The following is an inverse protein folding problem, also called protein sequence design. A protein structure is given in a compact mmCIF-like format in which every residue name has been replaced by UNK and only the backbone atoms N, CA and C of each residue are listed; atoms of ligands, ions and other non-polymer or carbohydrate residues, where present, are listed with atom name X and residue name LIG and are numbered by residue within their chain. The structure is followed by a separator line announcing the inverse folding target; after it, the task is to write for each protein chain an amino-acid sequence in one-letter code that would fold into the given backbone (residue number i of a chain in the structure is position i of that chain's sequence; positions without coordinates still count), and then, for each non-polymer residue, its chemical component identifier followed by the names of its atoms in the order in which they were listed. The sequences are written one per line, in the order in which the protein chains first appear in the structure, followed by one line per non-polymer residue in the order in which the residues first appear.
data_IF_382585885923
#
_entry.id   IF_382585885923
#
_cell.length_a   1.000
_cell.length_b   1.000
_cell.length_c   1.000
_cell.angle_alpha   90.00
_cell.angle_beta   90.00
_cell.angle_gamma   90.00
#
_symmetry.space_group_name_H-M   'P 1'
#
loop_
_entity.id
_entity.type
_entity.pdbx_description
1 polymer ?
#
# COMPACT_ATOMS: atom_id res chain seq x y z
N UNK A 1 -13.13 -31.56 -14.66
CA UNK A 1 -11.53 -31.24 -15.07
C UNK A 1 -11.71 -29.38 -15.46
N UNK A 2 -11.02 -28.66 -14.66
CA UNK A 2 -11.04 -27.63 -14.76
C UNK A 2 -9.35 -27.24 -15.56
N UNK A 3 -9.58 -26.79 -16.96
CA UNK A 3 -8.29 -26.61 -17.47
C UNK A 3 -7.99 -25.60 -17.12
N UNK A 4 -6.69 -25.79 -15.86
CA UNK A 4 -6.09 -24.71 -15.84
C UNK A 4 -5.84 -24.08 -17.25
N UNK A 5 -5.73 -22.97 -17.72
CA UNK A 5 -5.73 -21.87 -18.68
C UNK A 5 -4.07 -21.54 -18.59
N UNK A 6 -2.71 -21.58 -19.38
CA UNK A 6 -1.82 -22.27 -18.92
C UNK A 6 -1.38 -20.80 -19.59
N UNK A 7 -2.09 -19.66 -19.32
CA UNK A 7 -1.93 -18.36 -19.58
C UNK A 7 -0.40 -17.80 -18.43
N UNK A 8 0.69 -17.40 -18.42
CA UNK A 8 1.49 -17.09 -17.82
C UNK A 8 1.25 -16.12 -16.66
N UNK A 9 1.50 -15.89 -15.07
CA UNK A 9 0.65 -15.00 -14.19
C UNK A 9 1.15 -13.48 -14.77
N UNK A 10 0.34 -12.73 -15.66
CA UNK A 10 0.63 -11.53 -16.42
C UNK A 10 1.27 -10.69 -15.21
N UNK A 11 0.36 -10.92 -13.99
CA UNK A 11 0.74 -10.11 -12.70
C UNK A 11 1.96 -10.14 -12.23
N UNK A 12 3.04 -11.24 -12.73
CA UNK A 12 4.45 -11.07 -12.34
C UNK A 12 5.63 -10.81 -13.66
N UNK A 13 4.62 -10.64 -14.90
CA UNK A 13 5.77 -9.72 -15.85
C UNK A 13 5.62 -8.75 -15.69
N UNK A 14 7.06 -8.00 -15.83
CA UNK A 14 7.17 -6.68 -16.62
C UNK A 14 6.11 -6.11 -17.16
N UNK A 15 5.76 -4.63 -17.25
CA UNK A 15 5.08 -3.91 -18.45
C UNK A 15 5.53 -4.32 -19.72
N UNK A 16 7.05 -4.54 -20.05
CA UNK A 16 7.58 -4.96 -21.42
C UNK A 16 6.82 -6.48 -21.72
N UNK A 17 7.08 -7.30 -20.95
CA UNK A 17 7.15 -8.84 -21.47
C UNK A 17 5.25 -9.06 -21.52
N UNK A 18 4.31 -8.26 -20.73
CA UNK A 18 3.50 -8.44 -20.65
C UNK A 18 2.95 -7.77 -22.29
N UNK A 19 3.31 -6.31 -22.72
CA UNK A 19 3.60 -6.15 -23.75
C UNK A 19 3.90 -7.00 -24.66
N UNK A 20 5.09 -7.74 -24.92
CA UNK A 20 5.26 -8.45 -25.63
C UNK A 20 4.50 -9.71 -25.72
N UNK A 21 3.43 -10.51 -24.46
CA UNK A 21 3.22 -11.62 -24.68
C UNK A 21 1.74 -11.27 -25.56
N UNK A 22 1.27 -9.91 -25.18
CA UNK A 22 -0.21 -9.91 -25.36
C UNK A 22 -0.28 -9.33 -27.47
N UNK A 23 0.93 -8.82 -27.69
CA UNK A 23 1.22 -8.62 -28.68
C UNK A 23 1.48 -10.03 -29.87
N UNK A 24 1.94 -11.00 -28.96
CA UNK A 24 2.48 -12.55 -29.73
C UNK A 24 0.39 -13.58 -29.49
N UNK A 25 -0.36 -12.69 -28.40
CA UNK A 25 -1.96 -13.49 -28.10
C UNK A 25 -2.47 -13.40 -29.52
N UNK A 26 -2.70 -14.66 -29.54
CA UNK A 26 -4.13 -14.37 -31.03
C UNK A 26 -5.21 -14.18 -30.47
N UNK A 27 -6.09 -13.15 -31.38
CA UNK A 27 -7.55 -12.47 -30.84
C UNK A 27 -8.29 -13.49 -30.66
N UNK A 28 -8.67 -14.42 -31.12
CA UNK A 28 -9.35 -15.64 -30.40
C UNK A 28 -9.33 -15.62 -28.99
N UNK A 29 -8.50 -15.64 -28.16
CA UNK A 29 -8.34 -15.68 -26.38
C UNK A 29 -8.55 -14.24 -25.89
N UNK A 30 -9.92 -14.16 -26.01
CA UNK A 30 -10.56 -12.86 -25.44
C UNK A 30 -10.71 -13.14 -24.20
N UNK A 31 -10.28 -13.75 -22.99
CA UNK A 31 -10.38 -14.11 -21.92
C UNK A 31 -10.89 -12.76 -21.47
N UNK A 32 -11.83 -12.28 -20.01
CA UNK A 32 -11.78 -11.20 -19.28
C UNK A 32 -10.47 -10.79 -18.55
N UNK A 33 -9.44 -11.89 -18.41
CA UNK A 33 -7.84 -11.61 -17.74
C UNK A 33 -7.27 -10.62 -18.98
N UNK A 34 -7.18 -10.88 -20.40
CA UNK A 34 -6.39 -10.69 -21.51
C UNK A 34 -6.92 -9.07 -21.88
N UNK A 35 -8.17 -8.75 -21.32
CA UNK A 35 -8.94 -7.24 -21.69
C UNK A 35 -8.66 -6.30 -20.24
N UNK A 36 -8.11 -7.26 -19.30
CA UNK A 36 -8.35 -6.09 -17.98
C UNK A 36 -6.33 -6.32 -18.07
N UNK A 37 -5.88 -7.06 -17.99
CA UNK A 37 -4.38 -6.98 -18.22
C UNK A 37 -3.92 -6.17 -19.54
N UNK A 38 -4.61 -6.12 -20.72
CA UNK A 38 -4.57 -4.65 -21.77
C UNK A 38 -4.74 -3.30 -21.24
N UNK A 39 -5.64 -3.47 -20.32
CA UNK A 39 -6.32 -1.90 -19.79
C UNK A 39 -5.48 -1.75 -18.75
N UNK A 40 -4.93 -2.35 -17.62
CA UNK A 40 -4.12 -1.75 -17.01
C UNK A 40 -2.84 -1.20 -17.45
N UNK A 41 -1.91 -2.34 -19.07
CA UNK A 41 -0.89 -1.57 -19.46
C UNK A 41 -1.14 0.01 -20.29
N UNK A 42 -2.23 -0.28 -20.65
CA UNK A 42 -2.78 1.05 -21.83
C UNK A 42 -2.86 2.19 -20.08
N UNK A 43 -3.00 1.97 -19.24
CA UNK A 43 -2.82 3.19 -18.24
C UNK A 43 -1.91 3.49 -17.62
N UNK A 44 -0.77 2.45 -17.56
CA UNK A 44 0.37 2.79 -17.52
C UNK A 44 1.11 3.77 -18.14
N UNK A 45 0.30 3.37 -19.90
CA UNK A 45 1.30 3.83 -20.98
C UNK A 45 0.80 5.55 -21.00
N UNK A 46 -0.43 5.96 -20.50
CA UNK A 46 -1.12 7.10 -20.95
C UNK A 46 -0.34 7.54 -19.15
N UNK A 47 0.02 7.22 -18.56
CA UNK A 47 1.08 8.25 -17.31
C UNK A 47 2.35 7.96 -17.90
N UNK A 48 2.84 7.57 -18.86
CA UNK A 48 4.44 7.37 -19.16
C UNK A 48 5.46 8.23 -17.57
N UNK A 49 5.04 8.97 -17.26
CA UNK A 49 6.44 10.11 -16.71
C UNK A 49 6.40 9.61 -14.91
N UNK A 50 4.89 9.36 -14.83
CA UNK A 50 4.58 8.45 -13.31
C UNK A 50 4.91 7.19 -13.21
N UNK A 51 5.13 6.44 -14.41
CA UNK A 51 5.09 4.57 -14.29
C UNK A 51 7.34 5.12 -14.31
N UNK A 52 7.64 5.89 -14.76
CA UNK A 52 9.18 6.31 -14.72
C UNK A 52 9.33 6.39 -13.56
N UNK A 53 9.15 7.39 -13.00
CA UNK A 53 9.13 8.00 -11.63
C UNK A 53 8.71 6.51 -10.65
N UNK A 54 7.67 5.13 -11.07
CA UNK A 54 7.44 4.35 -10.33
C UNK A 54 8.86 3.41 -10.62
N UNK A 55 9.16 3.02 -11.85
CA UNK A 55 10.28 2.24 -11.67
C UNK A 55 11.68 2.79 -11.14
N UNK A 56 12.00 4.42 -11.06
CA UNK A 56 13.04 4.62 -10.02
C UNK A 56 12.85 4.69 -8.37
N UNK A 57 11.34 4.54 -8.02
CA UNK A 57 11.22 3.93 -6.80
C UNK A 57 11.63 2.71 -6.49
N UNK A 58 10.98 1.86 -7.34
CA UNK A 58 10.74 0.35 -7.34
C UNK A 58 12.38 0.05 -7.27
N UNK A 59 12.84 0.39 -8.42
CA UNK A 59 14.83 0.11 -8.44
C UNK A 59 15.61 0.47 -7.31
N UNK A 60 15.36 1.63 -6.68
CA UNK A 60 16.04 2.31 -5.30
C UNK A 60 15.70 1.35 -3.69
N UNK A 61 14.92 0.37 -4.01
CA UNK A 61 14.61 -0.28 -2.90
C UNK A 61 14.59 -2.28 -3.21
N UNK A 62 15.13 -2.18 -4.60
CA UNK A 62 16.13 -3.39 -5.31
C UNK A 62 14.26 -4.00 -5.18
N UNK A 63 13.14 -3.44 -5.49
CA UNK A 63 12.64 -4.14 -6.04
C UNK A 63 12.08 -4.25 -7.16
N UNK A 64 11.05 -5.68 -8.01
CA UNK A 64 11.18 -6.26 -9.35
C UNK A 64 9.78 -5.50 -9.93
N UNK A 65 10.02 -4.82 -11.32
CA UNK A 65 9.03 -3.95 -11.92
C UNK A 65 8.14 -4.88 -12.23
N UNK A 66 7.48 -5.72 -11.61
CA UNK A 66 6.39 -6.57 -12.01
C UNK A 66 5.21 -5.47 -12.14
N UNK A 67 4.23 -6.27 -12.85
CA UNK A 67 2.93 -5.33 -13.29
C UNK A 67 2.22 -5.16 -12.07
N UNK A 68 1.75 -6.17 -10.91
CA UNK A 68 2.22 -6.24 -9.69
C UNK A 68 2.15 -5.53 -8.55
N UNK A 69 3.78 -4.76 -8.84
CA UNK A 69 4.49 -3.68 -8.03
C UNK A 69 4.41 -2.37 -8.73
N UNK A 70 3.93 -2.08 -9.72
CA UNK A 70 4.09 -1.26 -10.70
C UNK A 70 2.61 -0.73 -10.57
N UNK A 71 2.06 -1.40 -10.54
CA UNK A 71 0.21 -1.04 -9.81
C UNK A 71 -0.01 -1.05 -8.46
N UNK A 72 0.40 -1.75 -7.51
CA UNK A 72 1.06 -1.55 -5.91
C UNK A 72 1.23 -0.08 -5.45
N UNK A 73 2.21 0.46 -6.31
CA UNK A 73 3.13 1.20 -6.17
C UNK A 73 2.11 2.70 -6.69
N UNK A 74 1.94 2.55 -8.16
CA UNK A 74 0.73 3.49 -8.40
C UNK A 74 -0.23 3.54 -7.60
N UNK A 75 -1.13 2.74 -6.86
CA UNK A 75 -2.06 3.16 -6.05
C UNK A 75 -1.46 3.45 -5.07
N UNK A 76 -0.55 3.34 -4.11
CA UNK A 76 -0.08 4.04 -3.40
C UNK A 76 -0.03 5.55 -3.47
N UNK A 77 0.81 6.06 -5.09
CA UNK A 77 0.91 7.80 -5.19
C UNK A 77 -0.68 8.42 -5.74
N UNK A 78 -1.63 7.54 -6.43
CA UNK A 78 -3.09 7.95 -6.53
C UNK A 78 -3.75 8.00 -5.48
N UNK A 79 -4.03 6.84 -4.74
CA UNK A 79 -4.73 7.05 -3.36
C UNK A 79 -4.02 6.34 -2.34
N UNK A 80 -3.25 7.66 -1.53
CA UNK A 80 -2.74 6.94 -0.23
C UNK A 80 -3.17 6.25 1.06
N UNK A 81 -4.49 6.87 0.79
CA UNK A 81 -5.53 6.10 2.14
C UNK A 81 -6.02 4.65 1.64
N UNK A 82 -5.93 4.12 0.21
CA UNK A 82 -6.77 3.14 -0.42
C UNK A 82 -6.41 1.98 0.23
N UNK A 83 -4.84 1.81 1.07
CA UNK A 83 -4.39 0.80 1.68
C UNK A 83 -4.88 0.67 3.05
N UNK A 84 -5.24 1.67 3.56
CA UNK A 84 -5.78 1.95 4.94
C UNK A 84 -7.22 1.76 5.40
N UNK A 85 -7.67 2.59 4.19
CA UNK A 85 -9.41 1.82 3.93
C UNK A 85 -9.77 0.08 3.06
N UNK A 86 -9.04 -0.03 3.02
CA UNK A 86 -8.94 -1.89 2.80
C UNK A 86 -8.82 -2.28 4.10
N UNK A 87 -7.92 -2.00 4.94
CA UNK A 87 -7.70 -2.89 6.21
C UNK A 87 -8.32 -2.30 6.97
N UNK A 88 -9.28 -0.95 7.30
CA UNK A 88 -9.77 -0.50 8.38
C UNK A 88 -11.20 -0.20 8.03
N UNK A 89 -11.68 -0.15 6.58
CA UNK A 89 -12.75 0.21 6.01
C UNK A 89 -14.10 -1.02 6.69
N UNK A 90 -14.99 -1.06 6.49
CA UNK A 90 -16.17 -1.82 6.49
C UNK A 90 -17.03 -2.81 5.64
N UNK A 91 -16.08 -2.74 4.00
CA UNK A 91 -15.77 -4.03 3.23
C UNK A 91 -14.97 -4.71 3.77
N UNK A 92 -13.76 -4.23 4.58
CA UNK A 92 -12.82 -5.62 5.12
C UNK A 92 -13.46 -6.71 6.39
N UNK A 93 -15.11 -6.56 6.55
CA UNK A 93 -15.79 -7.74 6.65
C UNK A 93 -15.57 -8.84 6.03
N UNK A 94 -14.54 -9.63 6.14
CA UNK A 94 -14.60 -11.66 5.80
C UNK A 94 -15.95 -12.19 6.19
N UNK A 95 -16.33 -13.52 5.73
CA UNK A 95 -17.42 -13.62 6.53
C UNK A 95 -16.72 -14.92 7.57
N UNK A 96 -16.57 -14.33 8.88
CA UNK A 96 -16.24 -14.69 10.05
C UNK A 96 -17.22 -14.65 11.35
N UNK A 97 -17.04 -16.02 11.69
CA UNK A 97 -17.64 -15.89 13.03
C UNK A 97 -17.27 -14.95 13.87
N UNK A 98 -18.32 -15.06 14.74
CA UNK A 98 -18.59 -13.70 15.48
C UNK A 98 -17.44 -13.21 16.18
N UNK A 99 -16.60 -14.52 16.70
CA UNK A 99 -15.52 -14.07 17.68
C UNK A 99 -14.36 -13.84 16.75
N UNK A 100 -14.31 -14.38 15.77
CA UNK A 100 -13.27 -13.79 14.61
C UNK A 100 -12.78 -12.02 14.47
N UNK A 101 -14.32 -11.42 14.48
CA UNK A 101 -14.58 -10.75 13.73
C UNK A 101 -14.39 -9.54 15.16
N UNK A 102 -14.78 -10.41 16.26
CA UNK A 102 -14.42 -9.06 17.46
C UNK A 102 -12.88 -9.35 17.49
N UNK A 103 -12.41 -9.97 18.00
CA UNK A 103 -11.11 -10.18 17.70
C UNK A 103 -10.13 -9.25 16.65
N UNK A 104 -10.58 -9.10 15.36
CA UNK A 104 -9.61 -8.60 14.53
C UNK A 104 -9.62 -6.93 14.77
N UNK A 105 -11.29 -6.66 15.11
CA UNK A 105 -11.31 -5.09 15.32
C UNK A 105 -10.99 -4.65 16.08
N UNK A 106 -11.01 -5.78 17.21
CA UNK A 106 -9.91 -5.11 19.01
C UNK A 106 -8.21 -5.18 17.81
N UNK A 107 -7.68 -5.77 17.22
CA UNK A 107 -6.27 -5.66 16.69
C UNK A 107 -6.41 -4.85 15.67
N UNK A 108 -7.10 -4.37 14.84
CA UNK A 108 -7.48 -3.46 14.60
C UNK A 108 -6.95 -1.50 14.97
N UNK A 109 -7.93 -1.60 16.19
CA UNK A 109 -7.91 -0.49 17.29
C UNK A 109 -6.15 -0.69 17.68
N UNK A 110 -6.00 -1.30 18.27
CA UNK A 110 -4.69 -1.70 18.93
C UNK A 110 -3.31 -1.15 17.82
N UNK A 111 -3.62 -1.70 16.67
CA UNK A 111 -2.51 -0.73 16.02
C UNK A 111 -2.80 0.82 15.59
N UNK A 112 -3.76 1.53 15.72
CA UNK A 112 -4.36 2.83 15.76
C UNK A 112 -3.68 3.00 16.83
N UNK A 113 -3.60 2.95 18.10
CA UNK A 113 -3.43 3.13 19.30
C UNK A 113 -2.04 3.46 19.35
N UNK A 114 -1.13 2.08 18.78
CA UNK A 114 0.60 1.44 18.64
C UNK A 114 0.64 2.74 17.77
N UNK A 115 0.43 3.20 16.49
CA UNK A 115 1.01 4.03 15.48
C UNK A 115 1.18 5.37 16.43
N UNK A 116 0.06 5.61 17.33
CA UNK A 116 -0.26 6.99 17.77
C UNK A 116 1.01 7.15 19.23
N UNK A 117 1.05 5.71 19.68
CA UNK A 117 2.27 6.03 20.69
C UNK A 117 3.98 5.72 20.14
N UNK A 118 3.59 5.07 18.99
CA UNK A 118 5.14 5.01 18.54
C UNK A 118 5.72 6.09 17.28
N UNK A 119 4.75 6.89 17.27
CA UNK A 119 5.04 8.70 16.58
C UNK A 119 6.56 9.18 16.88
N UNK A 120 6.86 8.92 17.96
CA UNK A 120 8.26 9.61 18.64
C UNK A 120 9.43 8.76 18.44
N UNK A 121 9.38 7.58 18.04
CA UNK A 121 10.15 6.51 18.00
C UNK A 121 10.49 5.80 16.69
N UNK A 122 11.30 5.54 15.77
CA UNK A 122 11.44 4.77 14.84
C UNK A 122 11.50 3.40 14.69
N UNK A 123 11.68 2.93 16.01
CA UNK A 123 11.81 1.61 16.55
C UNK A 123 10.69 1.29 16.41
N UNK A 124 9.64 2.19 17.21
CA UNK A 124 8.24 2.00 17.79
C UNK A 124 7.52 1.61 16.47
N UNK A 125 7.56 2.85 15.45
CA UNK A 125 7.15 3.38 14.15
C UNK A 125 7.52 2.01 13.13
N UNK A 126 8.25 0.97 13.27
CA UNK A 126 8.65 -0.13 12.71
C UNK A 126 7.91 -1.50 13.39
N UNK A 127 7.98 -1.52 14.56
CA UNK A 127 7.09 -2.40 15.21
C UNK A 127 5.66 -2.06 14.99
N UNK A 128 4.61 -0.78 14.95
CA UNK A 128 4.07 -0.42 14.62
C UNK A 128 3.03 -1.14 13.33
N UNK A 129 4.17 -0.78 12.40
CA UNK A 129 4.19 -0.90 10.81
C UNK A 129 4.39 -2.62 10.64
N UNK A 130 4.86 -3.66 11.40
CA UNK A 130 4.86 -5.10 11.59
C UNK A 130 3.49 -5.63 11.75
N UNK A 131 2.91 -5.11 12.83
CA UNK A 131 1.76 -5.07 13.36
C UNK A 131 0.88 -4.86 12.20
N UNK A 132 0.73 -3.58 11.81
CA UNK A 132 0.01 -3.39 10.59
C UNK A 132 -0.06 -4.61 9.20
N UNK A 133 0.81 -4.88 9.22
CA UNK A 133 1.08 -6.06 8.32
C UNK A 133 0.04 -7.62 8.40
N UNK A 134 0.50 -7.87 10.25
CA UNK A 134 0.10 -9.01 10.34
C UNK A 134 -1.60 -8.67 10.73
N UNK A 135 -2.53 -7.58 10.85
CA UNK A 135 -3.36 -7.17 11.08
C UNK A 135 -4.13 -7.43 9.26
N UNK A 136 -3.28 -7.03 8.53
CA UNK A 136 -3.38 -6.92 6.81
C UNK A 136 -3.65 -8.58 6.12
N UNK A 137 -2.62 -9.35 6.91
CA UNK A 137 -2.98 -10.20 6.67
C UNK A 137 -3.78 -11.53 6.89
N UNK A 138 -4.46 -11.20 7.93
CA UNK A 138 -5.60 -11.35 8.96
C UNK A 138 -6.87 -10.97 8.49
N UNK A 139 -7.12 -10.05 7.56
CA UNK A 139 -7.85 -9.75 6.84
C UNK A 139 -8.18 -10.57 5.66
N UNK A 140 -6.73 -10.48 4.94
CA UNK A 140 -6.89 -10.91 3.92
C UNK A 140 -6.96 -12.52 3.67
N UNK A 141 -7.06 -13.17 5.06
CA UNK A 141 -7.55 -14.88 5.52
C UNK A 141 -8.78 -14.76 5.22
N UNK A 142 -9.56 -13.78 6.08
CA UNK A 142 -10.76 -13.84 6.38
C UNK A 142 -11.40 -13.67 4.96
N UNK A 143 -11.10 -13.16 4.18
CA UNK A 143 -11.51 -13.14 2.49
C UNK A 143 -11.51 -14.01 1.95
N UNK A 144 -10.74 -14.69 2.18
CA UNK A 144 -9.95 -16.07 0.95
C UNK A 144 -11.01 -17.42 1.91
N UNK A 145 -11.54 -17.48 3.21
CA UNK A 145 -12.59 -17.94 3.94
C UNK A 145 -13.44 -18.17 3.84
N UNK A 146 -13.96 -17.34 2.65
CA UNK A 146 -15.39 -17.07 2.00
C UNK A 146 -15.92 -17.53 1.43
N UNK A 147 -17.26 -18.10 1.24
CA UNK A 147 -17.65 -19.61 0.03
C UNK A 147 -17.76 -18.89 -1.32
N UNK A 148 -17.58 -17.42 -1.22
CA UNK A 148 -17.50 -16.54 -2.51
C UNK A 148 -16.51 -16.20 -3.33
N UNK A 149 -14.80 -16.23 -2.52
CA UNK A 149 -14.18 -15.47 -2.96
C UNK A 149 -13.93 -15.49 -4.77
N UNK A 150 -13.85 -14.38 -5.20
CA UNK A 150 -13.69 -14.16 -6.93
C UNK A 150 -12.57 -14.12 -6.84
N UNK A 151 -11.99 -13.79 -8.27
CA UNK A 151 -10.72 -13.79 -8.70
C UNK A 151 -10.31 -12.34 -8.55
N UNK A 152 -11.54 -11.48 -9.18
CA UNK A 152 -11.28 -10.05 -8.16
C UNK A 152 -10.37 -9.88 -7.02
N UNK A 153 -11.00 -10.86 -6.13
CA UNK A 153 -10.70 -10.38 -4.47
C UNK A 153 -9.19 -11.29 -4.48
N UNK A 154 -8.95 -11.89 -5.27
CA UNK A 154 -7.82 -12.86 -5.00
C UNK A 154 -6.53 -11.24 -5.76
N UNK A 155 -6.87 -10.67 -7.29
CA UNK A 155 -5.96 -9.67 -7.11
C UNK A 155 -6.40 -8.32 -6.45
N UNK A 156 -6.98 -8.11 -5.73
CA UNK A 156 -6.84 -7.30 -4.44
C UNK A 156 -6.19 -7.59 -3.20
N UNK A 157 -6.52 -9.00 -3.40
CA UNK A 157 -4.98 -9.02 -2.06
C UNK A 157 -3.74 -9.17 -2.54
N UNK A 158 -3.47 -10.03 -3.51
CA UNK A 158 -2.24 -9.56 -4.23
C UNK A 158 -1.52 -8.12 -4.19
N UNK A 159 -2.26 -7.30 -4.43
CA UNK A 159 -1.95 -6.02 -4.76
C UNK A 159 -2.29 -4.81 -3.00
N UNK A 160 -2.78 -5.36 -2.29
CA UNK A 160 -2.60 -5.07 -0.70
C UNK A 160 -1.04 -5.94 -0.13
N UNK A 161 -0.88 -6.73 -0.92
CA UNK A 161 0.31 -7.43 0.54
C UNK A 161 1.68 -6.71 -0.65
N UNK A 162 1.72 -6.43 -1.80
CA UNK A 162 2.52 -6.06 -2.48
C UNK A 162 2.70 -4.30 -1.96
N UNK A 163 1.60 -3.98 -1.54
CA UNK A 163 1.40 -2.16 -1.06
C UNK A 163 2.58 -1.98 -0.26
N UNK A 164 1.73 -3.46 0.87
CA UNK A 164 2.15 -3.31 2.44
C UNK A 164 3.73 -4.30 2.29
N UNK A 165 4.91 -4.82 1.69
CA UNK A 165 5.60 -5.20 1.21
C UNK A 165 6.93 -4.02 1.01
N UNK A 166 6.37 -3.00 -0.12
CA UNK A 166 6.65 -1.74 -0.63
C UNK A 166 6.58 -0.69 0.74
N UNK A 167 5.71 -0.84 1.43
CA UNK A 167 5.66 0.06 2.56
C UNK A 167 6.66 -0.13 3.64
N UNK A 168 6.76 -1.56 3.93
CA UNK A 168 7.82 -2.13 4.82
C UNK A 168 9.06 -1.87 4.62
N UNK A 169 9.45 -1.72 2.96
CA UNK A 169 10.88 -1.59 2.46
C UNK A 169 11.06 0.03 2.72
N UNK A 170 9.97 0.78 2.35
CA UNK A 170 10.50 2.34 2.44
C UNK A 170 10.27 2.76 4.14
N UNK A 171 10.08 2.37 5.09
CA UNK A 171 9.65 2.00 6.33
C UNK A 171 11.74 1.51 6.66
N UNK A 172 11.98 1.02 6.23
CA UNK A 172 13.32 0.74 6.39
C UNK A 172 14.06 1.87 6.22
N UNK A 173 13.81 2.83 5.44
CA UNK A 173 14.63 3.90 5.22
C UNK A 173 13.94 5.39 5.84
N UNK A 174 12.88 5.42 6.63
CA UNK A 174 12.57 6.16 7.75
C UNK A 174 11.20 6.71 6.79
N UNK A 175 10.82 6.39 5.60
CA UNK A 175 9.31 6.44 5.23
C UNK A 175 8.09 5.78 5.39
N UNK A 176 7.40 6.79 6.51
CA UNK A 176 5.99 5.58 7.23
C UNK A 176 5.00 6.22 6.46
N UNK A 177 4.22 5.47 6.21
CA UNK A 177 2.73 5.79 6.12
C UNK A 177 2.36 5.35 7.53
N UNK A 178 1.81 5.83 8.52
CA UNK A 178 0.76 6.29 8.85
C UNK A 178 -0.47 6.34 9.16
N UNK A 179 -1.52 5.35 9.78
CA UNK A 179 -2.84 5.17 9.87
C UNK A 179 -3.62 6.07 11.21
N UNK A 180 -4.47 7.26 10.57
CA UNK A 180 -4.68 8.18 11.51
C UNK A 180 -6.35 7.76 11.38
N UNK A 181 -6.97 7.31 12.99
CA UNK A 181 -8.43 7.64 12.83
C UNK A 181 -8.70 9.41 12.86
N UNK A 182 -9.69 9.34 12.13
CA UNK A 182 -10.51 10.67 11.80
C UNK A 182 -11.84 10.26 11.78
N UNK A 183 -12.75 11.64 11.78
CA UNK A 183 -14.69 11.66 12.27
C UNK A 183 -14.92 11.07 10.68
N UNK A 184 -13.80 10.94 9.82
CA UNK A 184 -14.56 10.53 8.12
C UNK A 184 -13.75 9.49 8.15
N UNK A 185 -13.13 8.72 8.92
CA UNK A 185 -12.48 7.20 9.22
C UNK A 185 -11.31 7.42 8.93
N UNK A 186 -10.52 6.56 8.82
CA UNK A 186 -8.73 6.39 8.48
C UNK A 186 -8.53 6.63 7.62
N UNK A 187 -7.53 8.06 7.59
CA UNK A 187 -6.57 8.38 6.62
C UNK A 187 -5.29 8.13 6.95
N UNK A 188 -4.69 8.09 5.96
CA UNK A 188 -3.16 7.93 5.88
C UNK A 188 -2.58 9.23 5.65
N UNK A 189 -1.41 9.55 7.32
CA UNK A 189 -0.08 10.35 6.70
C UNK A 189 1.00 9.67 6.63
N UNK A 190 1.78 10.37 5.67
CA UNK A 190 2.77 9.96 5.22
C UNK A 190 3.85 10.98 5.68
N UNK A 191 4.91 10.54 6.50
CA UNK A 191 6.44 10.71 7.31
C UNK A 191 7.19 10.03 7.20
N UNK A 192 7.96 11.44 6.76
CA UNK A 192 9.33 11.11 6.02
C UNK A 192 10.64 11.67 7.05
N UNK A 193 11.59 11.12 7.54
CA UNK A 193 12.50 11.82 8.32
C UNK A 193 13.87 12.11 7.42
N UNK A 194 14.59 12.45 7.56
CA UNK A 194 15.61 13.23 6.45
C UNK A 194 16.38 13.60 8.18
N UNK A 195 17.71 12.83 7.97
CA UNK A 195 19.12 12.62 9.18
C UNK A 195 19.50 13.36 8.45
N UNK A 196 19.82 15.05 9.05
CA UNK A 196 20.72 15.43 8.22
C UNK A 196 22.20 15.29 8.81
N UNK A 197 23.55 16.02 8.22
CA UNK A 197 24.43 15.79 8.63
C UNK A 197 24.90 16.80 9.77
N UNK A 198 25.01 16.42 11.19
CA UNK A 198 25.57 17.25 12.76
C UNK A 198 23.99 16.67 13.18
N UNK A 199 23.67 18.37 13.77
CA UNK A 199 22.83 18.39 14.77
C UNK A 199 21.18 19.37 14.44
N UNK A 200 21.02 18.79 12.93
CA UNK A 200 19.60 19.16 12.74
C UNK A 200 19.06 17.70 12.00
N UNK A 201 17.72 17.86 11.94
CA UNK A 201 16.78 16.67 11.73
C UNK A 201 15.89 17.68 10.93
N UNK A 202 15.43 16.59 10.34
CA UNK A 202 14.25 17.78 9.32
C UNK A 202 13.12 16.57 9.08
N UNK A 203 11.70 16.73 9.66
CA UNK A 203 10.76 15.84 9.38
C UNK A 203 9.77 16.32 8.53
N UNK A 204 9.38 15.33 7.39
CA UNK A 204 8.21 16.00 6.13
C UNK A 204 7.29 15.22 7.14
N UNK A 205 6.30 16.06 6.87
CA UNK A 205 4.59 14.77 7.18
C UNK A 205 3.69 15.83 5.89
N UNK A 206 3.25 14.95 5.06
CA UNK A 206 2.08 14.82 4.15
C UNK A 206 1.03 14.38 4.41
N UNK A 207 -0.08 14.76 4.35
CA UNK A 207 -1.26 14.02 4.67
C UNK A 207 -2.33 14.54 3.38
N UNK A 208 -3.36 13.84 2.83
CA UNK A 208 -4.36 14.13 1.95
C UNK A 208 -5.86 14.24 2.55
N UNK A 209 -6.71 14.98 2.79
CA UNK A 209 -7.79 14.94 3.06
C UNK A 209 -9.10 15.82 2.59
N UNK A 210 -10.05 15.39 2.12
CA UNK A 210 -11.18 15.39 1.33
C UNK A 210 -11.09 16.77 1.11
N UNK A 211 -11.80 17.46 2.61
CA UNK A 211 -11.58 19.00 2.58
C UNK A 211 -10.84 19.85 2.10
N UNK A 212 -9.75 19.74 2.57
CA UNK A 212 -8.86 20.69 2.32
C UNK A 212 -7.15 20.17 1.40
N UNK A 213 -7.93 18.66 0.22
CA UNK A 213 -6.54 18.37 -0.04
C UNK A 213 -5.39 18.03 0.32
N UNK A 214 -4.25 18.25 -0.11
CA UNK A 214 -2.68 17.75 0.21
C UNK A 214 -2.28 19.09 1.25
N UNK A 215 -1.87 18.65 2.58
CA UNK A 215 -1.57 19.40 3.41
C UNK A 215 0.02 19.22 3.97
N UNK A 216 0.91 19.54 4.07
CA UNK A 216 2.49 19.34 3.81
C UNK A 216 2.99 20.04 4.75
N UNK A 217 3.85 19.66 5.77
CA UNK A 217 4.53 20.82 7.11
C UNK A 217 5.64 19.57 7.04
N UNK A 218 7.14 20.81 7.60
CA UNK A 218 8.31 20.34 7.16
C UNK A 218 8.52 20.65 8.68
N UNK A 219 8.95 19.57 9.85
CA UNK A 219 9.68 20.17 10.79
C UNK A 219 11.44 19.83 10.98
N UNK A 220 11.64 21.15 11.41
CA UNK A 220 13.23 21.14 11.84
C UNK A 220 14.15 20.33 13.36
N UNK A 221 14.15 19.70 13.54
CA UNK A 221 14.42 19.00 14.92
C UNK A 221 16.04 19.67 15.10
N UNK A 222 16.31 20.17 16.14
CA UNK A 222 17.76 20.60 16.88
C UNK A 222 17.59 19.82 18.37
N UNK A 223 18.93 19.44 17.99
CA UNK A 223 19.68 18.31 19.00
C UNK A 223 18.86 18.87 20.33
N UNK A 224 18.67 19.79 20.68
CA UNK A 224 18.15 20.73 22.31
C UNK A 224 17.18 19.89 22.58
N UNK A 225 16.61 19.13 21.94
CA UNK A 225 15.11 18.11 22.26
C UNK A 225 13.98 19.62 22.20
N UNK A 226 13.96 20.55 22.24
CA UNK A 226 12.76 21.51 22.68
C UNK A 226 12.25 22.18 21.39
N UNK A 227 11.04 21.26 20.95
CA UNK A 227 9.69 21.64 20.00
C UNK A 227 9.96 23.14 20.31
N UNK A 228 9.57 24.39 19.19
CA UNK A 228 9.51 25.44 19.41
C UNK A 228 7.95 25.33 19.76
N UNK A 229 7.12 25.68 21.11
CA UNK A 229 5.78 26.08 21.43
C UNK A 229 5.40 27.26 20.65
N UNK A 230 5.23 27.24 19.58
CA UNK A 230 4.25 28.41 18.76
C UNK A 230 3.42 27.57 17.67
N UNK A 231 2.52 27.27 18.30
CA UNK A 231 1.26 27.60 17.31
C UNK A 231 0.24 28.79 17.25
#
# INVERSE_FOLDING_TARGET
KVVASQTPDWEEMTPEQLKEALAQAQTDDASQDYAYAKEQLDQLSQSAKMTQDIYTVLQKYDIPNTMTNVMAMEAMVNDRNGVFRQIFGESAKGSHKEENEEQLARAKEQVLEDFGEAIASPEGLAAAQEQLAEVAENVMKGMIDSDDVTSLDIREMRLLSAQLSIGSMMAKEEQYAIPVQTESGVVGISLKVVRGDGEKGLVDITMETKLHGKIAATFQANRTGRIPKNF
#
